data_IF_590105910290
#
_entry.id   IF_590105910290
#
_cell.length_a   1.000
_cell.length_b   1.000
_cell.length_c   1.000
_cell.angle_alpha   90.00
_cell.angle_beta   90.00
_cell.angle_gamma   90.00
#
_symmetry.space_group_name_H-M   'P 1'
#
loop_
_entity.id
_entity.type
_entity.pdbx_description
1 polymer ?
#
# COMPACT_ATOMS: atom_id res chain seq x y z
N UNK A 1 -1.64 11.44 21.36
CA UNK A 1 -1.09 11.24 20.65
C UNK A 1 -1.56 11.86 19.38
N UNK A 2 -1.21 12.58 18.66
CA UNK A 2 -1.81 13.54 17.24
C UNK A 2 -1.58 12.39 16.23
N UNK A 3 -2.26 12.24 15.18
CA UNK A 3 -2.18 10.87 14.25
C UNK A 3 -1.38 12.20 12.86
N UNK A 4 -0.05 11.32 12.01
CA UNK A 4 0.12 11.85 11.63
C UNK A 4 -1.27 11.72 9.60
N UNK A 5 -1.02 12.58 9.05
CA UNK A 5 -2.36 12.18 7.84
C UNK A 5 -1.27 12.48 6.89
N UNK A 6 -0.86 12.25 5.21
CA UNK A 6 -0.56 11.86 3.97
C UNK A 6 -1.61 12.07 3.14
N UNK A 7 -1.67 12.75 2.38
CA UNK A 7 -2.25 12.87 1.01
C UNK A 7 -1.74 12.36 -0.47
N UNK A 8 -1.83 11.75 -1.20
CA UNK A 8 -1.35 11.73 -2.37
C UNK A 8 -2.94 11.38 -3.47
N UNK A 9 -2.68 12.27 -4.11
CA UNK A 9 -3.74 12.45 -5.65
C UNK A 9 -5.13 12.23 -4.35
N UNK A 10 -6.18 11.51 -4.46
CA UNK A 10 -7.02 11.95 -3.85
C UNK A 10 -7.37 10.34 -2.97
N UNK A 11 -5.99 9.55 -2.43
CA UNK A 11 -6.02 8.93 -1.44
C UNK A 11 -5.73 9.45 0.49
N UNK A 12 -5.88 9.69 0.97
CA UNK A 12 -5.50 10.00 2.29
C UNK A 12 -5.20 8.89 3.20
N UNK A 13 -3.95 8.56 3.76
CA UNK A 13 -3.06 7.68 4.28
C UNK A 13 -2.84 8.13 5.49
N UNK A 14 -3.69 7.74 6.92
CA UNK A 14 -3.01 8.02 8.10
C UNK A 14 -2.34 6.89 8.69
N UNK A 15 -0.75 7.58 9.03
CA UNK A 15 0.53 7.31 9.46
C UNK A 15 0.81 6.84 10.89
N UNK A 16 1.15 6.41 11.88
CA UNK A 16 1.67 6.11 13.03
C UNK A 16 2.50 7.16 13.30
N UNK A 17 2.11 8.10 14.32
CA UNK A 17 2.74 9.65 15.35
C UNK A 17 4.36 9.34 14.67
N UNK A 18 5.18 8.20 15.38
CA UNK A 18 6.58 7.81 15.20
C UNK A 18 6.86 7.02 13.80
N UNK A 19 6.10 7.38 12.84
CA UNK A 19 6.75 6.76 11.49
C UNK A 19 7.56 7.98 10.25
N UNK A 20 8.41 7.89 9.98
CA UNK A 20 9.01 8.67 9.28
C UNK A 20 9.00 8.54 7.81
N UNK A 21 8.45 9.32 7.22
CA UNK A 21 8.15 8.78 5.67
C UNK A 21 9.45 9.36 5.01
N UNK A 22 10.27 8.62 4.12
CA UNK A 22 11.01 8.45 2.99
C UNK A 22 10.84 8.99 1.66
N UNK A 23 10.60 8.14 1.38
CA UNK A 23 9.49 8.09 0.10
C UNK A 23 7.86 8.31 -0.12
N UNK A 24 7.15 8.83 -1.22
CA UNK A 24 6.32 8.56 -1.38
C UNK A 24 5.84 8.59 -2.90
N UNK A 25 4.50 8.13 -3.50
CA UNK A 25 4.41 8.23 -5.01
C UNK A 25 3.45 7.93 -5.27
N UNK A 26 2.52 8.37 -6.46
CA UNK A 26 1.32 7.15 -7.16
C UNK A 26 2.00 6.47 -8.31
N UNK A 27 1.40 4.99 -7.80
CA UNK A 27 2.50 4.57 -8.37
C UNK A 27 1.61 4.28 -10.21
N UNK A 28 0.74 5.15 -10.83
CA UNK A 28 0.83 5.38 -11.76
C UNK A 28 1.60 6.35 -12.64
N UNK A 29 2.00 7.14 -12.06
CA UNK A 29 3.25 8.27 -12.44
C UNK A 29 4.40 7.61 -12.56
N UNK A 30 5.03 6.63 -11.64
CA UNK A 30 6.36 6.38 -11.60
C UNK A 30 6.16 4.94 -12.54
N UNK A 31 5.23 4.29 -12.84
CA UNK A 31 5.39 3.21 -13.75
C UNK A 31 4.79 3.58 -15.53
N UNK A 32 4.53 4.56 -15.08
CA UNK A 32 4.39 5.06 -17.11
C UNK A 32 3.08 4.66 -17.04
N UNK A 33 2.11 4.06 -16.51
CA UNK A 33 0.84 3.44 -16.96
C UNK A 33 -0.06 4.61 -17.36
N UNK A 34 -0.32 4.65 -18.84
CA UNK A 34 -1.06 5.58 -19.45
C UNK A 34 -2.40 5.95 -18.70
N UNK A 35 -1.89 7.51 -18.32
CA UNK A 35 -3.41 7.90 -17.41
C UNK A 35 -4.30 7.64 -18.57
N UNK A 36 -5.54 6.33 -18.48
CA UNK A 36 -6.69 7.10 -18.90
C UNK A 36 -7.32 8.15 -17.94
N UNK A 37 -7.52 8.91 -18.46
CA UNK A 37 -8.47 10.47 -18.40
C UNK A 37 -9.44 10.44 -17.40
N UNK A 38 -10.41 9.43 -16.68
CA UNK A 38 -10.59 8.89 -15.83
C UNK A 38 -11.04 8.01 -14.54
N UNK A 39 -9.67 7.90 -13.87
CA UNK A 39 -9.56 6.96 -12.95
C UNK A 39 -9.15 7.82 -11.76
N UNK A 40 -10.19 8.08 -11.03
CA UNK A 40 -10.49 8.28 -9.37
C UNK A 40 -9.06 7.42 -8.13
N UNK A 41 -8.83 6.18 -8.92
CA UNK A 41 -8.18 5.12 -8.05
C UNK A 41 -6.58 5.64 -7.70
N UNK A 42 -5.97 5.68 -6.70
CA UNK A 42 -4.93 6.10 -6.59
C UNK A 42 -4.11 5.48 -5.70
N UNK A 43 -3.52 4.25 -6.83
CA UNK A 43 -2.66 3.59 -6.18
C UNK A 43 -1.45 4.24 -5.41
N UNK A 44 -0.60 3.47 -4.20
CA UNK A 44 0.33 3.86 -3.58
C UNK A 44 1.17 3.47 -3.41
N UNK A 45 2.07 4.16 -3.65
CA UNK A 45 4.00 3.41 -2.90
C UNK A 45 4.13 4.10 -2.12
N UNK A 46 4.81 3.80 -0.97
CA UNK A 46 5.85 4.10 0.27
C UNK A 46 6.92 3.75 0.88
N UNK A 47 7.38 4.77 1.12
CA UNK A 47 8.66 3.85 2.41
C UNK A 47 8.89 4.51 3.46
N UNK A 48 8.44 3.94 4.26
CA UNK A 48 8.14 4.06 5.75
C UNK A 48 9.35 3.62 6.87
N UNK A 49 10.12 4.54 7.67
CA UNK A 49 10.56 4.26 9.00
C UNK A 49 9.99 3.82 10.06
N UNK A 50 10.24 3.09 10.72
CA UNK A 50 9.79 2.63 12.17
C UNK A 50 10.79 2.52 12.83
N UNK A 51 11.19 2.96 13.74
CA UNK A 51 12.53 2.41 14.65
C UNK A 51 13.55 2.41 13.53
N UNK A 52 13.73 0.97 13.82
CA UNK A 52 14.67 -0.12 13.39
C UNK A 52 13.92 -0.21 11.75
N UNK A 53 12.99 -0.60 11.52
CA UNK A 53 12.10 -1.16 10.72
C UNK A 53 11.62 0.05 9.17
N UNK A 54 12.45 -0.57 7.79
CA UNK A 54 12.18 0.11 6.66
C UNK A 54 11.01 -0.90 6.58
N UNK A 55 9.65 -0.44 5.76
CA UNK A 55 8.85 -0.66 5.29
C UNK A 55 8.40 -0.10 3.90
N UNK A 56 8.44 -1.05 3.20
CA UNK A 56 8.42 -0.81 1.53
C UNK A 56 6.91 -1.44 1.37
N UNK A 57 5.98 -0.34 0.58
CA UNK A 57 4.52 -0.18 0.80
C UNK A 57 4.15 -0.40 -0.35
N UNK A 58 3.44 -1.11 -0.85
CA UNK A 58 2.38 -0.80 -1.70
C UNK A 58 1.49 -0.94 -1.99
N UNK A 59 0.02 0.24 -2.10
CA UNK A 59 -1.39 0.10 -2.40
C UNK A 59 -1.60 0.43 -3.32
N UNK A 60 -2.44 -0.96 -3.85
CA UNK A 60 -3.83 -0.64 -4.73
C UNK A 60 -5.40 -0.59 -3.93
N UNK A 61 -5.87 0.48 -4.96
CA UNK A 61 -7.59 1.15 -4.48
C UNK A 61 -8.31 0.21 -5.59
N UNK A 62 -8.60 -0.67 -5.32
CA UNK A 62 -9.46 -1.67 -5.96
C UNK A 62 -10.70 -1.62 -5.84
N UNK A 63 -11.92 -1.21 -5.38
CA UNK A 63 -13.31 -1.00 -4.81
C UNK A 63 -13.80 -2.53 -4.30
N UNK A 64 -13.93 -3.49 -5.44
CA UNK A 64 -13.80 -4.58 -5.43
C UNK A 64 -12.76 -5.49 -5.74
N UNK A 65 -11.61 -6.75 -4.67
CA UNK A 65 -10.48 -7.02 -5.18
C UNK A 65 -11.09 -7.97 -6.30
N UNK A 66 -10.41 -8.34 -7.34
CA UNK A 66 -10.06 -9.49 -8.03
C UNK A 66 -9.08 -10.26 -7.84
N UNK A 67 -8.78 -11.76 -8.40
CA UNK A 67 -7.21 -12.40 -8.40
C UNK A 67 -6.40 -11.74 -9.36
N UNK A 68 -6.55 -11.27 -10.11
CA UNK A 68 -5.69 -10.41 -10.97
C UNK A 68 -5.14 -8.82 -10.42
N UNK A 69 -5.35 -8.69 -9.11
CA UNK A 69 -5.26 -6.90 -8.51
C UNK A 69 -3.82 -7.55 -7.51
N UNK A 70 -3.94 -8.66 -7.03
CA UNK A 70 -3.16 -9.75 -6.22
C UNK A 70 -1.89 -10.06 -7.13
N UNK A 71 -1.46 -9.89 -8.20
CA UNK A 71 -0.51 -10.39 -9.20
C UNK A 71 0.07 -8.92 -9.88
N UNK A 72 -1.23 -8.02 -9.74
CA UNK A 72 -0.73 -6.12 -9.95
C UNK A 72 -0.03 -5.94 -8.66
N UNK A 73 -0.45 -6.51 -7.76
CA UNK A 73 0.46 -5.90 -6.58
C UNK A 73 1.57 -6.36 -6.60
N UNK A 74 2.24 -7.37 -6.96
CA UNK A 74 3.36 -7.93 -6.89
C UNK A 74 4.08 -7.56 -8.09
N UNK A 75 3.77 -7.91 -8.98
CA UNK A 75 4.33 -6.76 -10.41
C UNK A 75 4.75 -5.32 -10.51
N UNK A 76 4.23 -4.80 -9.83
CA UNK A 76 4.13 -3.40 -9.23
C UNK A 76 4.97 -2.86 -8.27
N UNK A 77 5.52 -3.68 -6.99
CA UNK A 77 6.30 -3.84 -6.28
C UNK A 77 7.59 -4.19 -7.30
N UNK A 78 8.06 -5.35 -7.98
CA UNK A 78 9.59 -5.29 -8.45
C UNK A 78 9.35 -4.33 -9.85
N UNK A 79 8.53 -3.76 -10.16
CA UNK A 79 8.49 -2.62 -11.45
C UNK A 79 9.30 -1.59 -10.54
N UNK A 80 9.00 -1.38 -9.13
CA UNK A 80 9.51 -0.47 -8.27
C UNK A 80 10.67 -0.63 -7.18
N UNK A 81 11.06 -1.63 -7.79
CA UNK A 81 12.89 -1.77 -7.18
C UNK A 81 13.38 -2.03 -8.71
N UNK A 82 13.15 -2.57 -9.51
CA UNK A 82 13.84 -2.04 -10.58
C UNK A 82 14.04 -0.70 -11.27
N UNK A 83 13.50 0.47 -10.81
CA UNK A 83 13.14 1.70 -10.98
C UNK A 83 13.60 2.02 -10.16
N UNK A 84 14.64 1.01 -8.74
CA UNK A 84 15.29 2.55 -7.64
C UNK A 84 14.53 3.04 -6.50
N UNK A 85 12.96 2.75 -6.87
CA UNK A 85 11.95 3.51 -5.95
C UNK A 85 11.62 3.20 -4.68
N UNK A 86 11.89 1.77 -4.43
CA UNK A 86 11.77 0.79 -3.37
C UNK A 86 13.50 0.56 -2.98
N UNK A 87 13.40 -0.04 -1.64
CA UNK A 87 14.54 -0.46 -1.40
C UNK A 87 14.81 -1.87 -1.22
N UNK A 88 15.93 -2.35 -2.34
CA UNK A 88 15.85 -3.82 -2.14
C UNK A 88 16.26 -5.24 -0.93
N UNK A 89 17.10 -4.25 -0.29
CA UNK A 89 17.65 -4.96 0.80
C UNK A 89 17.38 -4.47 2.46
N UNK A 90 16.92 -5.16 3.16
CA UNK A 90 16.76 -4.89 4.46
C UNK A 90 15.25 -4.16 4.65
N UNK A 91 14.68 -4.09 4.02
CA UNK A 91 13.37 -3.33 3.79
C UNK A 91 12.54 -5.08 3.90
N UNK A 92 11.27 -4.24 4.88
CA UNK A 92 10.07 -5.42 4.74
C UNK A 92 8.95 -4.78 3.71
N UNK A 93 8.74 -5.95 2.87
CA UNK A 93 7.75 -5.77 1.65
C UNK A 93 6.53 -5.62 2.08
N UNK A 94 5.68 -5.14 2.30
CA UNK A 94 4.06 -5.02 2.60
C UNK A 94 3.33 -4.41 1.29
N UNK A 95 2.39 -5.47 0.99
CA UNK A 95 1.59 -5.29 -0.18
C UNK A 95 -0.01 -5.34 0.66
N UNK A 96 -0.60 -3.79 -0.49
CA UNK A 96 -2.14 -3.81 0.18
C UNK A 96 -3.17 -3.77 -0.55
N UNK A 97 -4.47 -4.73 -0.81
CA UNK A 97 -5.19 -3.99 -1.51
C UNK A 97 -6.28 -3.56 -0.68
N UNK A 98 -6.62 -2.40 -0.95
CA UNK A 98 -7.71 -1.45 -0.46
C UNK A 98 -9.24 -1.49 -1.63
N UNK A 99 -9.82 -1.66 -0.27
CA UNK A 99 -11.35 -2.33 -1.10
C UNK A 99 -12.53 -1.49 -0.01
N UNK A 100 -13.44 -1.02 -0.75
CA UNK A 100 -14.90 -0.38 -0.24
C UNK A 100 -15.86 -1.66 -0.06
N UNK A 101 -15.99 -2.62 -0.88
CA UNK A 101 -16.72 -3.76 -1.08
C UNK A 101 -16.83 -4.84 -0.51
N UNK A 102 -17.38 -5.75 -0.83
CA UNK A 102 -16.96 -7.35 -0.41
C UNK A 102 -15.90 -8.02 -1.18
N UNK A 103 -15.43 -8.64 -0.29
CA UNK A 103 -14.25 -9.85 -0.55
C UNK A 103 -14.59 -11.29 -0.09
N UNK A 104 -14.72 -12.20 -1.33
CA UNK A 104 -14.86 -13.08 -1.16
C UNK A 104 -13.69 -14.08 -0.11
N UNK A 105 -14.45 -15.41 0.69
CA UNK A 105 -13.43 -16.01 1.51
C UNK A 105 -12.01 -16.94 0.20
N UNK A 106 -12.57 -17.08 -0.75
CA UNK A 106 -11.35 -17.64 -1.58
C UNK A 106 -10.22 -16.98 -2.08
N UNK A 107 -10.47 -15.19 -2.13
CA UNK A 107 -9.82 -14.44 -2.38
C UNK A 107 -8.91 -13.77 -1.56
N UNK A 108 -9.99 -14.13 -0.21
CA UNK A 108 -8.61 -13.59 1.36
C UNK A 108 -7.85 -14.60 1.62
N UNK A 109 -8.05 -15.58 0.86
CA UNK A 109 -7.08 -17.18 1.64
C UNK A 109 -6.11 -16.39 0.30
N UNK A 110 -6.33 -16.43 -1.35
CA UNK A 110 -5.64 -16.17 -2.02
C UNK A 110 -4.55 -15.07 -1.19
N UNK A 111 -4.62 -13.97 -1.07
CA UNK A 111 -4.32 -12.91 -0.61
C UNK A 111 -3.44 -12.87 0.59
N UNK A 112 -3.80 -13.78 1.33
CA UNK A 112 -2.81 -14.34 2.38
C UNK A 112 -1.74 -14.99 2.12
N UNK A 113 -2.40 -16.14 0.94
CA UNK A 113 -0.85 -17.16 0.96
C UNK A 113 0.54 -16.16 -0.03
N UNK A 114 -0.38 -14.92 -0.32
CA UNK A 114 0.61 -14.37 -1.40
C UNK A 114 0.75 -13.23 -0.64
N UNK A 115 1.01 -13.23 1.23
CA UNK A 115 1.27 -12.24 1.66
C UNK A 115 0.63 -10.93 1.50
N UNK A 116 -0.36 -10.77 0.89
CA UNK A 116 -0.98 -9.61 0.70
C UNK A 116 -2.27 -9.29 1.62
N UNK A 117 -1.70 -8.17 2.08
CA UNK A 117 -3.08 -7.12 3.35
C UNK A 117 -4.24 -6.96 2.41
N UNK A 118 -5.47 -7.66 2.77
CA UNK A 118 -6.77 -6.90 1.91
C UNK A 118 -7.51 -6.20 2.84
N UNK A 119 -7.26 -4.82 2.74
CA UNK A 119 -7.54 -4.19 3.99
C UNK A 119 -8.89 -3.18 3.25
N UNK A 120 -10.36 -3.48 4.10
CA UNK A 120 -11.41 -2.71 4.38
C UNK A 120 -10.84 -1.37 4.39
N UNK A 121 -11.30 0.01 3.93
CA UNK A 121 -11.43 1.05 4.82
C UNK A 121 -12.58 1.97 3.72
N UNK A 122 -12.94 3.07 4.09
CA UNK A 122 -14.20 3.79 3.85
C UNK A 122 -13.91 5.00 2.78
N UNK A 123 -12.86 5.32 3.07
CA UNK A 123 -12.25 7.06 3.10
C UNK A 123 -10.91 7.15 2.98
N UNK A 124 -10.00 6.25 4.18
CA UNK A 124 -8.65 6.63 4.07
C UNK A 124 -8.53 5.66 4.55
N UNK A 125 -6.77 4.95 3.76
CA UNK A 125 -6.10 3.99 4.22
C UNK A 125 -5.48 4.09 5.55
N UNK A 126 -5.81 3.46 6.34
CA UNK A 126 -5.31 3.05 8.16
C UNK A 126 -4.16 2.45 8.41
N UNK A 127 -2.71 2.80 7.73
CA UNK A 127 -1.99 2.23 8.33
C UNK A 127 -1.29 2.13 9.58
N UNK A 128 -2.01 3.11 10.24
CA UNK A 128 -1.30 2.90 11.80
C UNK A 128 -2.56 1.85 12.29
N UNK A 129 -3.14 1.35 12.39
CA UNK A 129 -3.65 0.01 12.87
C UNK A 129 -3.59 -0.66 12.34
N UNK A 130 -2.98 -1.32 11.32
CA UNK A 130 -2.70 -2.11 10.47
C UNK A 130 -1.47 -2.00 10.97
N UNK A 131 -0.13 -1.09 11.05
CA UNK A 131 1.10 -1.59 11.56
C UNK A 131 1.44 -1.91 13.17
N UNK A 132 0.10 -0.78 13.85
CA UNK A 132 0.32 -1.39 15.09
C UNK A 132 -0.16 -2.92 15.33
N UNK A 133 -0.67 -3.51 14.90
CA UNK A 133 -1.30 -4.94 14.63
C UNK A 133 -0.23 -5.96 14.76
N UNK A 134 1.01 -5.71 13.92
CA UNK A 134 1.82 -5.77 13.21
C UNK A 134 2.88 -5.33 14.11
N UNK A 135 2.93 -5.27 15.17
CA UNK A 135 3.66 -4.00 16.35
C UNK A 135 5.31 -3.98 15.69
N UNK A 136 4.49 -3.30 14.55
CA UNK A 136 5.84 -2.03 14.51
C UNK A 136 5.02 -0.79 13.94
N UNK A 137 6.17 -0.05 14.44
CA UNK A 137 5.73 1.59 14.97
C UNK A 137 5.28 1.64 15.89
N UNK A 138 5.14 0.58 17.37
CA UNK A 138 4.65 0.80 18.63
C UNK A 138 5.54 2.07 19.46
#
# INVERSE_FOLDING_TARGET
MTVKKIKIKNTTITLPPNAELLKQTNLDEVLNQTLKKNEKKSDVALVLKCGEYVLNIVIEDTGTPELRDIRKLEESYDRLIEKNFLQPANAIKMLLLHHKGGVDSLLKSLAMRSKVEVVRCSKSIDLYTLLRKREFCI
#
